data_IF_185928951416
#
_entry.id   IF_185928951416
#
_cell.length_a   1.000
_cell.length_b   1.000
_cell.length_c   1.000
_cell.angle_alpha   90.00
_cell.angle_beta   90.00
_cell.angle_gamma   90.00
#
_symmetry.space_group_name_H-M   'P 1'
#
loop_
_entity.id
_entity.type
_entity.pdbx_description
1 polymer ?
#
# COMPACT_ATOMS: atom_id res chain seq x y z
N UNK A 1 25.03 -13.88 -17.28
CA UNK A 1 24.72 -12.95 -17.06
C UNK A 1 25.38 -11.75 -17.94
N UNK A 2 24.43 -10.71 -18.79
CA UNK A 2 24.74 -10.30 -19.62
C UNK A 2 25.03 -8.96 -18.99
N UNK A 3 26.11 -8.01 -19.68
CA UNK A 3 26.35 -6.58 -19.25
C UNK A 3 25.14 -5.38 -18.81
N UNK A 4 23.86 -5.85 -19.85
CA UNK A 4 22.06 -5.54 -19.22
C UNK A 4 22.17 -5.42 -18.10
N UNK A 5 22.44 -7.25 -17.50
CA UNK A 5 21.91 -7.73 -16.37
C UNK A 5 22.32 -6.83 -15.10
N UNK A 6 23.43 -7.10 -15.50
CA UNK A 6 24.76 -6.13 -14.29
C UNK A 6 24.31 -4.72 -13.95
N UNK A 7 24.14 -3.84 -15.59
CA UNK A 7 24.05 -2.67 -15.04
C UNK A 7 22.72 -2.59 -14.15
N UNK A 8 21.67 -3.32 -14.78
CA UNK A 8 20.05 -3.24 -14.03
C UNK A 8 20.40 -3.32 -12.75
N UNK A 9 21.13 -4.36 -12.02
CA UNK A 9 21.07 -5.38 -11.37
C UNK A 9 21.72 -3.73 -9.96
N UNK A 10 22.75 -3.07 -10.99
CA UNK A 10 23.34 -2.33 -10.00
C UNK A 10 22.19 -0.89 -9.97
N UNK A 11 21.57 -0.40 -10.60
CA UNK A 11 20.86 0.53 -10.16
C UNK A 11 19.71 0.36 -9.72
N UNK A 12 19.28 -1.01 -9.83
CA UNK A 12 17.95 -1.31 -8.21
C UNK A 12 18.48 -1.16 -7.22
N UNK A 13 19.90 -1.59 -6.84
CA UNK A 13 20.84 -1.67 -5.80
C UNK A 13 20.73 0.01 -5.05
N UNK A 14 21.41 0.76 -6.18
CA UNK A 14 21.34 2.36 -5.89
C UNK A 14 20.67 2.85 -5.63
N UNK A 15 19.17 2.52 -6.33
CA UNK A 15 17.70 2.83 -6.02
C UNK A 15 17.59 2.71 -4.46
N UNK A 16 17.45 1.42 -3.94
CA UNK A 16 17.50 0.82 -2.56
C UNK A 16 18.31 1.42 -1.56
N UNK A 17 19.25 1.68 -1.79
CA UNK A 17 20.26 2.31 -1.07
C UNK A 17 19.63 3.77 -1.26
N UNK A 18 19.79 4.19 -1.94
CA UNK A 18 18.89 5.84 -1.59
C UNK A 18 17.47 5.61 -0.95
N UNK A 19 16.96 5.27 -0.82
CA UNK A 19 15.42 5.33 -0.16
C UNK A 19 16.13 4.56 1.18
N UNK A 20 16.63 3.78 1.04
CA UNK A 20 17.29 2.98 2.89
C UNK A 20 17.67 4.54 3.12
N UNK A 21 18.66 4.86 3.06
CA UNK A 21 19.17 6.29 3.57
C UNK A 21 18.42 7.45 4.18
N UNK A 22 17.55 7.37 3.16
CA UNK A 22 16.56 8.64 2.89
C UNK A 22 15.11 8.33 4.54
N UNK A 23 15.18 6.87 4.55
CA UNK A 23 14.58 7.03 5.67
C UNK A 23 15.15 7.28 7.07
N UNK A 24 16.06 6.65 6.78
CA UNK A 24 17.44 6.43 8.14
C UNK A 24 17.50 7.76 8.41
N UNK A 25 17.82 8.86 7.47
CA UNK A 25 18.32 10.19 7.59
C UNK A 25 17.25 11.19 8.04
N UNK A 26 16.10 11.04 7.62
CA UNK A 26 14.59 12.01 7.38
C UNK A 26 15.37 12.80 6.43
N UNK A 27 16.19 12.67 5.29
CA UNK A 27 16.24 13.48 4.22
C UNK A 27 15.75 12.95 2.79
N UNK A 28 14.72 13.49 2.35
CA UNK A 28 14.32 12.98 1.16
C UNK A 28 15.20 12.92 -0.36
N UNK A 29 14.87 12.15 -0.98
CA UNK A 29 15.84 12.41 -2.07
C UNK A 29 15.68 12.88 -3.75
N UNK A 30 16.02 12.90 -4.87
CA UNK A 30 15.84 12.81 -5.98
C UNK A 30 14.39 11.75 -6.23
N UNK A 31 13.66 11.58 -7.32
CA UNK A 31 12.51 10.52 -8.00
C UNK A 31 13.93 9.14 -8.66
N UNK A 32 13.62 8.07 -7.98
CA UNK A 32 14.15 6.71 -8.17
C UNK A 32 14.18 6.56 -9.50
N UNK A 33 13.04 6.84 -10.25
CA UNK A 33 12.78 6.46 -12.06
C UNK A 33 14.11 7.01 -12.67
N UNK A 34 14.48 7.79 -12.20
CA UNK A 34 15.62 8.40 -12.82
C UNK A 34 16.95 6.98 -13.09
N UNK A 35 16.83 6.33 -11.98
CA UNK A 35 17.93 5.13 -12.07
C UNK A 35 17.22 4.17 -12.39
N UNK A 36 16.01 3.62 -12.42
CA UNK A 36 15.27 2.23 -12.91
C UNK A 36 14.52 2.56 -13.76
N UNK A 37 14.07 3.70 -14.55
CA UNK A 37 13.21 3.71 -15.53
C UNK A 37 11.92 4.37 -15.03
N UNK A 38 10.93 4.86 -16.22
CA UNK A 38 9.62 5.17 -15.59
C UNK A 38 8.33 4.27 -15.43
N UNK A 39 8.69 3.10 -16.24
CA UNK A 39 7.92 2.28 -17.12
C UNK A 39 8.34 1.22 -16.15
N UNK A 40 9.66 0.69 -16.06
CA UNK A 40 9.88 -0.78 -15.70
C UNK A 40 9.16 -1.00 -13.86
N UNK A 41 8.01 -1.06 -13.82
CA UNK A 41 7.78 -1.67 -12.64
C UNK A 41 8.23 -3.39 -12.27
N UNK A 42 9.27 -3.86 -13.13
CA UNK A 42 9.77 -5.24 -12.39
C UNK A 42 10.62 -4.91 -11.58
N UNK A 43 11.59 -3.64 -11.86
CA UNK A 43 13.00 -3.02 -11.24
C UNK A 43 12.45 -1.93 -10.18
N UNK A 44 11.12 -1.62 -9.91
CA UNK A 44 10.52 -1.26 -9.02
C UNK A 44 10.35 -2.14 -7.89
N UNK A 45 9.54 -3.37 -8.31
CA UNK A 45 9.12 -4.16 -7.19
C UNK A 45 10.68 -4.35 -6.43
N UNK A 46 11.72 -4.79 -7.75
CA UNK A 46 13.04 -5.59 -7.00
C UNK A 46 13.75 -4.65 -6.09
N UNK A 47 13.70 -2.92 -6.38
CA UNK A 47 14.15 -1.89 -5.25
C UNK A 47 12.83 -2.30 -4.24
N UNK A 48 11.96 -2.58 -4.10
CA UNK A 48 11.31 -2.48 -2.78
C UNK A 48 11.66 -4.10 -1.82
N UNK A 49 11.67 -4.95 -3.06
CA UNK A 49 12.15 -6.59 -2.47
C UNK A 49 13.32 -6.54 -1.62
N UNK A 50 14.55 -5.48 -2.27
CA UNK A 50 15.98 -5.41 -1.59
C UNK A 50 15.50 -4.53 -0.55
N UNK A 51 14.65 -3.56 -0.16
CA UNK A 51 14.75 -2.85 1.50
C UNK A 51 13.32 -3.86 2.03
N UNK A 52 12.76 -4.53 1.93
CA UNK A 52 12.11 -5.70 2.71
C UNK A 52 12.76 -6.62 3.01
N UNK A 53 13.91 -6.84 2.26
CA UNK A 53 14.78 -8.24 2.82
C UNK A 53 15.55 -7.75 3.59
N UNK A 54 16.35 -6.65 3.56
CA UNK A 54 17.14 -5.81 5.11
C UNK A 54 16.13 -5.49 5.70
N UNK A 55 15.36 -5.23 5.51
CA UNK A 55 13.96 -4.98 7.25
C UNK A 55 14.45 -6.57 7.61
N UNK A 56 13.92 -7.34 6.76
CA UNK A 56 13.43 -8.69 7.76
C UNK A 56 15.14 -9.37 8.19
N UNK A 57 16.20 -9.24 7.81
CA UNK A 57 17.20 -9.33 8.22
C UNK A 57 17.65 -8.75 9.44
N UNK A 58 17.29 -6.81 9.45
CA UNK A 58 17.01 -6.48 10.65
C UNK A 58 16.09 -7.11 11.73
N UNK A 59 15.59 -7.95 11.57
CA UNK A 59 14.70 -8.76 12.63
C UNK A 59 12.94 -8.26 12.62
N UNK A 60 12.75 -6.95 11.64
CA UNK A 60 11.76 -6.66 11.04
C UNK A 60 10.24 -7.53 11.26
N UNK A 61 9.21 -7.50 11.43
CA UNK A 61 8.33 -8.88 11.52
C UNK A 61 7.29 -8.51 10.45
N UNK A 62 7.38 -8.83 9.44
CA UNK A 62 6.37 -8.54 8.56
C UNK A 62 5.02 -9.25 8.76
N UNK A 63 3.79 -8.16 8.89
CA UNK A 63 2.49 -8.53 9.25
C UNK A 63 1.77 -8.50 8.05
N UNK A 64 1.47 -7.96 7.17
CA UNK A 64 0.87 -7.75 6.12
C UNK A 64 0.97 -6.82 4.72
N UNK A 65 0.18 -6.25 3.88
CA UNK A 65 0.66 -5.43 3.12
C UNK A 65 -0.63 -4.53 2.87
N UNK A 66 -0.27 -3.19 2.32
CA UNK A 66 -1.31 -2.69 1.83
C UNK A 66 -1.36 -2.63 0.17
N UNK A 67 -2.52 -2.20 0.05
CA UNK A 67 -3.07 -2.16 -1.27
C UNK A 67 -3.17 -0.23 -1.74
N UNK A 68 -2.05 0.31 -2.52
CA UNK A 68 -2.54 1.69 -3.16
C UNK A 68 -3.03 1.93 -4.63
N UNK A 69 -3.31 2.58 -4.92
CA UNK A 69 -4.21 3.37 -6.10
C UNK A 69 -5.22 2.38 -6.75
N UNK A 70 -5.93 1.79 -5.67
CA UNK A 70 -7.36 1.50 -5.83
C UNK A 70 -8.72 1.86 -6.27
N UNK A 71 -8.06 3.37 -6.19
CA UNK A 71 -9.28 4.43 -7.26
C UNK A 71 -9.17 4.67 -8.70
N UNK A 72 -10.02 4.48 -9.34
CA UNK A 72 -9.83 5.18 -10.87
C UNK A 72 -9.29 6.50 -10.99
N UNK A 73 -9.66 7.18 -10.55
CA UNK A 73 -9.47 8.46 -10.62
C UNK A 73 -8.19 8.84 -10.20
N UNK A 74 -7.50 8.37 -8.96
CA UNK A 74 -5.99 8.02 -8.82
C UNK A 74 -5.32 8.26 -9.94
N UNK A 75 -5.99 6.27 -10.38
CA UNK A 75 -5.15 5.87 -11.38
C UNK A 75 -4.72 6.85 -12.48
N UNK A 76 -6.07 7.04 -13.06
CA UNK A 76 -5.70 8.36 -13.55
C UNK A 76 -4.76 9.77 -13.78
N UNK A 77 -4.79 9.74 -12.58
CA UNK A 77 -4.09 11.58 -11.97
C UNK A 77 -2.54 11.08 -12.26
N UNK A 78 -2.24 9.84 -11.83
CA UNK A 78 -0.62 9.30 -12.07
C UNK A 78 -0.69 8.91 -13.28
N UNK A 79 -1.20 8.59 -13.91
CA UNK A 79 -1.37 8.05 -15.09
C UNK A 79 -0.75 6.52 -15.35
N UNK A 80 -1.29 5.81 -14.60
CA UNK A 80 -1.47 4.11 -14.32
C UNK A 80 -2.68 3.50 -14.46
N UNK A 81 -2.86 2.25 -14.86
CA UNK A 81 -3.95 1.48 -15.28
C UNK A 81 -4.17 -0.07 -13.89
N UNK A 82 -3.23 0.20 -12.59
CA UNK A 82 -2.84 -0.86 -12.00
C UNK A 82 -2.28 -0.95 -10.29
N UNK A 83 -3.25 -1.20 -9.69
CA UNK A 83 -2.83 -0.82 -7.96
C UNK A 83 -1.20 -1.13 -8.07
N UNK A 84 -1.17 -0.96 -6.76
CA UNK A 84 0.31 -1.13 -6.37
C UNK A 84 0.01 -1.53 -4.78
N UNK A 85 1.18 -2.22 -4.37
CA UNK A 85 1.24 -3.10 -2.94
C UNK A 85 2.51 -2.36 -1.90
N UNK A 86 2.36 -2.51 -1.24
CA UNK A 86 3.49 -2.23 0.07
C UNK A 86 3.33 -3.09 1.35
N UNK A 87 4.60 -3.52 1.65
CA UNK A 87 4.73 -4.12 3.03
C UNK A 87 4.67 -3.43 4.44
N UNK A 88 3.88 -3.84 5.57
CA UNK A 88 3.55 -3.63 6.55
C UNK A 88 4.43 -4.35 7.44
N UNK A 89 5.33 -3.79 8.00
CA UNK A 89 5.38 -4.28 9.04
C UNK A 89 4.71 -3.91 10.98
N UNK A 90 5.46 -5.07 12.10
CA UNK A 90 4.54 -4.76 12.96
C UNK A 90 5.42 -3.75 13.80
N UNK A 91 6.11 -2.81 13.63
CA UNK A 91 6.91 -1.43 14.21
C UNK A 91 6.36 -0.25 13.36
N UNK A 92 5.63 -0.45 12.59
CA UNK A 92 4.73 0.33 11.67
C UNK A 92 3.26 0.86 12.68
N UNK A 93 2.77 -0.16 13.33
CA UNK A 93 1.73 0.18 13.76
C UNK A 93 1.77 0.81 14.92
N UNK A 94 0.49 1.93 15.39
CA UNK A 94 0.11 2.76 16.47
C UNK A 94 -0.77 2.45 16.85
N UNK A 95 -0.84 2.66 17.95
CA UNK A 95 -2.46 2.72 18.62
C UNK A 95 -3.61 3.58 18.97
N UNK A 96 -4.62 3.31 18.76
CA UNK A 96 -5.89 4.18 18.63
C UNK A 96 -5.42 5.54 19.56
N UNK A 97 -5.59 6.63 19.23
CA UNK A 97 -5.44 7.24 20.73
C UNK A 97 -3.98 8.06 20.26
N UNK A 98 -3.23 7.25 20.11
CA UNK A 98 -1.30 7.50 20.16
C UNK A 98 -0.88 9.03 19.80
N UNK A 99 -0.39 9.65 20.07
CA UNK A 99 0.30 11.03 19.75
C UNK A 99 1.41 10.65 18.73
N UNK A 100 1.28 10.73 17.04
CA UNK A 100 2.30 10.52 16.38
C UNK A 100 3.13 11.22 16.24
N UNK A 101 4.52 11.64 16.09
CA UNK A 101 4.90 13.04 15.84
C UNK A 101 5.57 13.15 14.54
N UNK A 102 5.39 13.95 13.78
CA UNK A 102 5.60 14.47 12.69
C UNK A 102 6.92 14.26 11.96
N UNK A 103 7.80 13.89 12.49
CA UNK A 103 8.83 13.68 11.92
C UNK A 103 9.27 12.20 12.07
N UNK A 104 8.25 11.21 12.68
CA UNK A 104 8.09 9.97 12.39
C UNK A 104 8.04 9.13 11.08
N UNK A 105 7.39 10.11 10.15
CA UNK A 105 7.37 9.49 9.12
C UNK A 105 8.18 11.23 7.85
N UNK A 106 8.25 10.65 7.01
CA UNK A 106 9.02 12.24 5.34
C UNK A 106 7.61 12.50 5.04
N UNK A 107 7.20 13.35 4.61
CA UNK A 107 6.44 14.05 4.61
C UNK A 107 5.06 13.62 4.21
N UNK A 108 4.76 13.38 5.86
CA UNK A 108 3.54 12.37 6.29
C UNK A 108 2.02 12.82 5.22
N UNK A 109 1.33 11.98 4.88
CA UNK A 109 -0.26 12.23 4.52
C UNK A 109 -0.87 11.12 5.74
N UNK A 110 -2.23 11.34 5.49
CA UNK A 110 -3.41 10.41 6.11
C UNK A 110 -4.27 10.19 5.06
N UNK A 111 -4.70 9.08 5.14
CA UNK A 111 -5.34 8.01 4.63
C UNK A 111 -6.36 7.08 5.50
N UNK A 112 -7.83 7.39 5.01
CA UNK A 112 -8.58 6.29 5.62
C UNK A 112 -8.77 5.33 4.74
N UNK A 113 -9.22 4.01 5.82
CA UNK A 113 -9.09 2.57 5.06
C UNK A 113 -9.97 1.82 5.76
N UNK A 114 -9.76 0.51 5.06
CA UNK A 114 -10.44 -0.52 5.86
C UNK A 114 -9.78 -1.51 5.75
N UNK A 115 -9.17 -2.23 6.70
CA UNK A 115 -7.99 -3.27 6.97
C UNK A 115 -8.94 -4.61 7.38
N UNK A 116 -8.65 -5.79 6.35
CA UNK A 116 -8.86 -7.17 6.76
C UNK A 116 -7.67 -7.77 7.67
N UNK A 117 -8.55 -8.19 8.39
CA UNK A 117 -7.94 -9.06 9.25
C UNK A 117 -7.72 -11.07 9.03
N UNK A 118 -6.50 -11.66 8.73
CA UNK A 118 -7.04 -13.01 8.73
C UNK A 118 -7.13 -14.01 9.46
N UNK A 119 -7.94 -14.65 9.61
CA UNK A 119 -7.52 -15.63 10.64
C UNK A 119 -6.58 -17.28 10.15
N UNK A 120 -6.55 -16.95 9.05
CA UNK A 120 -5.98 -18.20 8.41
C UNK A 120 -4.93 -17.94 7.44
N UNK A 121 -3.90 -18.53 7.13
CA UNK A 121 -2.76 -18.67 6.24
C UNK A 121 -4.14 -18.54 4.57
N UNK A 122 -3.41 -17.84 3.48
CA UNK A 122 -3.34 -18.42 2.27
C UNK A 122 -2.62 -18.91 1.57
N UNK A 123 -3.01 -19.93 1.42
CA UNK A 123 -2.28 -20.75 0.74
C UNK A 123 -2.56 -21.54 -0.43
N UNK A 124 -1.91 -21.55 -1.39
CA UNK A 124 -2.17 -22.52 -2.65
C UNK A 124 -1.84 -21.55 -4.44
N UNK A 125 -1.51 -21.90 -4.85
CA UNK A 125 -1.47 -21.42 -6.23
C UNK A 125 -2.82 -21.16 -7.57
N UNK A 126 -4.05 -21.20 -6.91
CA UNK A 126 -5.26 -21.09 -7.21
C UNK A 126 -6.28 -20.32 -6.45
N UNK A 127 -5.92 -19.59 -5.47
CA UNK A 127 -6.91 -19.43 -5.12
C UNK A 127 -8.06 -18.70 -5.56
N UNK A 128 -9.36 -18.92 -4.79
CA UNK A 128 -10.42 -18.25 -5.08
C UNK A 128 -11.12 -17.73 -4.48
N UNK A 129 -12.09 -16.29 -4.80
CA UNK A 129 -12.77 -15.66 -3.82
C UNK A 129 -13.23 -16.13 -2.73
N UNK A 130 -13.91 -17.38 -2.51
CA UNK A 130 -14.36 -18.15 -1.65
C UNK A 130 -13.38 -18.62 -0.70
N UNK A 131 -11.69 -19.22 -1.05
CA UNK A 131 -10.88 -19.14 -0.49
C UNK A 131 -10.41 -17.41 0.55
N UNK A 132 -9.87 -16.48 -0.01
CA UNK A 132 -10.32 -15.31 0.57
C UNK A 132 -11.06 -14.54 1.72
N UNK A 133 -12.77 -15.35 1.28
CA UNK A 133 -13.79 -14.98 1.93
C UNK A 133 -13.79 -16.08 3.06
N UNK A 134 -13.21 -16.94 3.24
CA UNK A 134 -13.16 -18.09 3.96
C UNK A 134 -11.93 -17.98 5.23
N UNK A 135 -10.99 -16.75 4.53
CA UNK A 135 -9.70 -16.84 5.19
C UNK A 135 -10.00 -15.55 6.34
N UNK A 136 -10.64 -14.32 5.52
CA UNK A 136 -10.81 -13.20 6.56
C UNK A 136 -11.61 -13.26 7.71
N UNK A 137 -10.85 -12.98 9.01
CA UNK A 137 -11.83 -13.32 9.95
C UNK A 137 -12.82 -11.92 10.73
N UNK A 138 -12.28 -10.99 10.66
CA UNK A 138 -12.71 -9.77 10.60
C UNK A 138 -12.08 -8.10 9.77
N UNK A 139 -12.80 -7.30 9.95
CA UNK A 139 -12.54 -5.84 8.99
C UNK A 139 -12.31 -5.22 10.20
N UNK A 140 -11.76 -4.08 10.31
CA UNK A 140 -11.59 -2.77 11.20
C UNK A 140 -11.52 -1.39 10.38
N UNK A 141 -12.15 -0.32 10.52
CA UNK A 141 -11.84 0.76 10.04
C UNK A 141 -10.27 0.97 10.25
N UNK A 142 -9.20 1.71 9.32
CA UNK A 142 -7.58 1.73 9.85
C UNK A 142 -7.75 3.29 9.51
N UNK A 143 -6.06 3.89 9.97
CA UNK A 143 -5.80 4.92 8.93
C UNK A 143 -4.21 4.57 8.41
N UNK A 144 -4.07 4.81 7.75
CA UNK A 144 -2.99 4.79 7.44
C UNK A 144 -1.85 6.27 7.07
N UNK A 145 -0.41 6.32 7.79
CA UNK A 145 -0.17 7.79 7.55
C UNK A 145 1.13 7.60 6.26
N UNK A 146 0.64 7.79 5.60
CA UNK A 146 2.04 7.34 4.11
C UNK A 146 2.61 8.57 4.13
N UNK A 147 4.10 7.98 3.70
CA UNK A 147 5.18 9.48 3.84
C UNK A 147 5.77 8.57 2.49
N UNK A 148 6.43 10.05 2.27
CA UNK A 148 7.61 9.83 0.52
C UNK A 148 8.95 9.71 1.21
N UNK A 149 9.81 9.14 0.73
CA UNK A 149 11.33 9.53 1.03
C UNK A 149 11.58 9.84 -0.29
N UNK A 150 10.88 10.38 -1.19
CA UNK A 150 11.15 11.11 -2.45
C UNK A 150 10.68 12.56 -2.40
N UNK A 151 11.09 13.55 -2.57
CA UNK A 151 11.14 15.38 -2.72
C UNK A 151 10.04 15.69 -3.01
N UNK A 152 9.55 16.16 -2.46
CA UNK A 152 8.04 16.95 -2.73
C UNK A 152 6.84 16.24 -3.23
N UNK A 153 6.78 14.42 -3.15
CA UNK A 153 6.05 13.84 -3.48
C UNK A 153 5.83 13.77 -5.19
N UNK A 154 7.17 14.29 -5.39
CA UNK A 154 7.63 14.29 -7.04
C UNK A 154 7.48 12.55 -7.25
N UNK A 155 6.43 11.99 -7.17
CA UNK A 155 6.36 10.50 -7.35
C UNK A 155 5.66 10.38 -8.85
N UNK A 156 6.05 9.13 -9.80
CA UNK A 156 5.45 8.01 -10.50
C UNK A 156 5.51 6.75 -10.47
N UNK A 157 4.68 5.73 -10.84
CA UNK A 157 4.50 4.55 -9.98
C UNK A 157 5.88 3.71 -10.25
N UNK A 158 6.52 3.97 -10.75
CA UNK A 158 7.65 2.99 -10.55
C UNK A 158 8.32 3.49 -9.00
N UNK A 159 8.49 5.34 -8.90
CA UNK A 159 8.85 5.46 -7.19
C UNK A 159 8.29 5.35 -6.38
N UNK A 160 6.71 5.23 -6.56
CA UNK A 160 5.82 4.61 -5.31
C UNK A 160 6.14 3.29 -4.64
N UNK A 161 6.15 2.04 -5.97
CA UNK A 161 6.27 0.92 -5.79
C UNK A 161 8.05 0.68 -5.00
N UNK A 162 8.90 1.50 -5.60
CA UNK A 162 10.09 1.03 -4.89
C UNK A 162 10.00 1.63 -3.32
N UNK A 163 9.92 2.94 -3.30
CA UNK A 163 9.45 3.57 -2.19
C UNK A 163 8.42 2.96 -0.82
N UNK A 164 7.86 1.63 -1.38
CA UNK A 164 7.23 0.51 -0.56
C UNK A 164 5.87 1.01 -0.47
N UNK A 165 5.19 1.29 -1.51
CA UNK A 165 4.01 2.13 -1.97
C UNK A 165 3.64 2.99 -1.20
N UNK A 166 4.52 3.99 -1.25
CA UNK A 166 4.25 5.23 -0.08
C UNK A 166 4.24 4.67 1.40
N UNK A 167 4.67 3.17 1.91
CA UNK A 167 3.50 2.72 3.11
C UNK A 167 4.69 3.93 4.44
N UNK A 168 4.19 4.16 5.18
CA UNK A 168 4.82 4.74 6.60
C UNK A 168 4.26 4.06 7.88
N UNK A 169 3.00 4.95 8.43
CA UNK A 169 2.74 3.88 9.54
C UNK A 169 1.18 3.81 9.69
N UNK A 170 0.51 3.09 10.45
CA UNK A 170 -0.85 2.26 9.94
C UNK A 170 -1.48 2.60 12.02
N UNK A 171 -2.28 2.83 11.89
CA UNK A 171 -3.40 2.62 12.94
C UNK A 171 -4.21 1.87 13.13
N UNK A 172 -5.02 0.37 13.66
CA UNK A 172 -6.26 0.13 13.39
C UNK A 172 -7.10 0.25 14.12
N UNK A 173 -8.23 0.50 14.17
CA UNK A 173 -9.74 0.85 14.84
C UNK A 173 -9.54 -0.12 15.80
N UNK A 174 -10.39 0.00 17.28
CA UNK A 174 -11.04 -1.05 17.92
C UNK A 174 -12.14 -1.74 17.48
N UNK A 175 -12.85 -1.36 16.60
CA UNK A 175 -14.80 -2.20 16.29
C UNK A 175 -14.44 -2.86 15.05
N UNK A 176 -13.82 -4.26 15.14
CA UNK A 176 -13.79 -5.35 14.33
C UNK A 176 -15.38 -5.66 13.90
N UNK A 177 -15.87 -6.21 12.53
CA UNK A 177 -17.36 -5.99 11.96
C UNK A 177 -16.89 -7.47 10.98
N UNK A 178 -17.57 -8.52 11.25
CA UNK A 178 -17.50 -9.60 10.34
C UNK A 178 -17.96 -9.46 8.86
N UNK A 179 -17.30 -9.77 7.81
CA UNK A 179 -17.69 -9.63 6.48
C UNK A 179 -19.14 -9.49 6.25
N UNK A 180 -20.31 -10.29 7.07
CA UNK A 180 -21.68 -10.57 6.66
C UNK A 180 -22.43 -9.27 7.24
N UNK A 181 -21.73 -8.03 8.01
CA UNK A 181 -22.21 -7.18 9.68
C UNK A 181 -22.26 -6.21 8.91
N UNK A 182 -21.69 -6.12 8.08
CA UNK A 182 -21.79 -4.60 6.29
C UNK A 182 -21.13 -4.66 5.40
N UNK A 183 -21.98 -3.88 4.33
CA UNK A 183 -21.50 -3.40 3.07
C UNK A 183 -20.41 -2.91 2.68
N UNK A 184 -19.18 -3.73 2.40
CA UNK A 184 -18.16 -2.25 2.27
C UNK A 184 -18.11 -1.44 1.27
N UNK A 185 -19.18 -1.80 -0.02
CA UNK A 185 -19.30 -1.02 -0.85
C UNK A 185 -20.22 0.26 -0.49
N UNK A 186 -21.24 0.12 0.64
CA UNK A 186 -22.35 1.10 0.90
C UNK A 186 -21.50 1.87 2.08
N UNK A 187 -20.74 1.17 2.77
CA UNK A 187 -19.67 1.68 3.61
C UNK A 187 -19.23 3.33 3.66
N UNK A 188 -19.71 4.43 4.16
CA UNK A 188 -19.28 5.75 4.24
C UNK A 188 -18.15 5.80 5.43
N UNK A 189 -17.53 6.88 4.86
CA UNK A 189 -16.55 7.25 5.60
C UNK A 189 -16.43 8.53 5.67
N UNK A 190 -16.06 9.49 7.01
CA UNK A 190 -16.10 10.52 7.02
C UNK A 190 -14.82 11.04 8.47
N UNK A 191 -13.57 11.88 7.48
CA UNK A 191 -12.25 12.14 8.27
C UNK A 191 -12.45 13.91 8.83
N UNK A 192 -12.64 13.78 9.78
CA UNK A 192 -12.54 14.81 11.07
C UNK A 192 -11.36 15.24 10.91
N UNK A 193 -10.91 16.72 11.38
CA UNK A 193 -10.08 17.59 11.97
C UNK A 193 -10.78 18.37 12.88
N UNK A 194 -10.63 18.54 14.26
CA UNK A 194 -11.16 18.67 15.43
C UNK A 194 -12.53 18.82 15.13
N UNK A 195 -13.38 18.40 14.77
CA UNK A 195 -14.97 18.03 14.68
C UNK A 195 -15.12 18.27 13.26
N UNK A 196 -14.30 19.35 12.81
CA UNK A 196 -14.83 19.76 11.00
C UNK A 196 -14.56 18.64 10.45
N UNK A 197 -15.40 18.39 9.34
CA UNK A 197 -14.73 17.17 8.46
C UNK A 197 -13.94 17.92 6.95
N UNK A 198 -13.09 16.93 6.64
CA UNK A 198 -11.75 17.22 6.15
C UNK A 198 -11.83 16.46 5.19
N UNK A 199 -12.61 15.36 4.60
CA UNK A 199 -12.35 14.31 4.07
C UNK A 199 -13.77 13.48 4.00
N UNK A 200 -14.10 12.91 3.45
CA UNK A 200 -15.43 11.91 2.92
C UNK A 200 -14.98 10.80 1.83
N UNK A 201 -15.93 9.67 1.93
CA UNK A 201 -15.90 8.92 1.17
C UNK A 201 -16.48 7.78 1.11
N UNK A 202 -16.98 7.10 -0.39
CA UNK A 202 -18.06 5.66 -0.02
C UNK A 202 -17.50 4.47 -0.01
N UNK A 203 -17.03 3.19 -0.04
CA UNK A 203 -16.19 1.61 -0.37
C UNK A 203 -17.08 1.76 -2.11
N UNK A 204 -17.56 2.41 -2.41
CA UNK A 204 -17.91 1.85 -4.05
C UNK A 204 -17.00 2.92 -4.89
N UNK A 205 -16.70 4.44 -4.14
CA UNK A 205 -15.70 5.01 -5.68
C UNK A 205 -14.11 4.15 -5.50
N UNK A 206 -14.07 3.51 -4.46
CA UNK A 206 -12.53 2.50 -4.17
C UNK A 206 -13.30 0.93 -5.37
N UNK A 207 -14.42 1.10 -5.63
CA UNK A 207 -14.41 -0.70 -6.24
C UNK A 207 -15.33 0.04 -7.87
N UNK A 208 -15.43 1.03 -7.76
CA UNK A 208 -15.95 1.73 -9.82
C UNK A 208 -15.29 1.59 -10.59
N UNK A 209 -15.47 0.90 -11.62
CA UNK A 209 -14.95 0.53 -12.85
C UNK A 209 -14.02 -0.59 -13.22
N UNK A 210 -14.15 -1.24 -12.67
CA UNK A 210 -13.18 -2.97 -12.96
C UNK A 210 -14.19 -3.35 -14.33
N UNK A 211 -14.78 -2.58 -15.41
CA UNK A 211 -15.43 -3.30 -16.31
C UNK A 211 -14.53 -4.32 -17.08
N UNK A 212 -15.42 -5.27 -17.30
CA UNK A 212 -15.05 -6.41 -17.57
C UNK A 212 -14.57 -6.51 -18.97
N UNK A 213 -14.56 -5.32 -19.92
CA UNK A 213 -13.79 -5.25 -21.30
C UNK A 213 -12.41 -4.90 -21.85
N UNK A 214 -11.87 -4.08 -20.84
CA UNK A 214 -10.15 -3.57 -21.31
C UNK A 214 -9.31 -4.14 -20.90
N UNK A 215 -9.13 -5.44 -20.00
CA UNK A 215 -8.07 -6.54 -20.04
C UNK A 215 -7.94 -7.92 -19.92
N UNK A 216 -9.18 -8.82 -20.10
CA UNK A 216 -9.42 -10.33 -19.82
C UNK A 216 -9.46 -10.68 -18.67
N UNK A 217 -9.97 -9.71 -17.31
CA UNK A 217 -9.52 -9.92 -15.82
C UNK A 217 -10.93 -9.87 -15.44
N UNK A 218 -11.67 -11.04 -15.38
CA UNK A 218 -12.59 -11.32 -14.79
C UNK A 218 -12.21 -11.02 -13.24
N UNK A 219 -13.30 -10.23 -12.63
CA UNK A 219 -12.83 -9.96 -10.83
C UNK A 219 -12.86 -8.69 -9.75
N UNK A 220 -14.13 -8.98 -9.06
CA UNK A 220 -14.34 -8.00 -8.08
C UNK A 220 -13.24 -7.38 -7.36
N UNK A 221 -12.84 -6.22 -6.98
CA UNK A 221 -11.94 -5.60 -6.11
C UNK A 221 -11.10 -6.72 -4.91
N UNK A 222 -12.28 -7.79 -4.54
CA UNK A 222 -11.44 -8.85 -3.59
C UNK A 222 -10.56 -9.70 -4.59
N UNK A 223 -10.86 -9.71 -6.14
CA UNK A 223 -10.50 -10.74 -6.57
C UNK A 223 -8.90 -10.19 -6.77
N UNK A 224 -8.92 -9.06 -7.09
CA UNK A 224 -7.58 -8.43 -7.04
C UNK A 224 -6.51 -8.53 -6.05
N UNK A 225 -7.26 -7.89 -4.90
CA UNK A 225 -6.76 -7.98 -3.56
C UNK A 225 -6.09 -8.99 -3.56
N UNK A 226 -6.71 -10.74 -3.43
CA UNK A 226 -6.34 -11.79 -3.50
C UNK A 226 -5.05 -12.06 -4.45
N UNK A 227 -5.01 -11.60 -5.96
CA UNK A 227 -4.20 -11.41 -6.77
C UNK A 227 -2.89 -10.63 -6.28
N UNK A 228 -3.19 -9.40 -6.25
CA UNK A 228 -2.10 -8.82 -5.25
C UNK A 228 -1.45 -9.37 -4.04
N UNK A 229 -2.14 -10.23 -3.46
CA UNK A 229 -1.44 -11.20 -1.98
C UNK A 229 -1.07 -12.30 -2.40
N UNK A 230 -1.30 -13.08 -3.88
CA UNK A 230 -0.87 -13.94 -4.64
C UNK A 230 0.54 -13.78 -5.37
N UNK A 231 0.38 -13.01 -5.98
CA UNK A 231 1.88 -12.65 -7.27
C UNK A 231 3.00 -12.14 -6.12
N UNK A 232 2.70 -12.26 -4.96
CA UNK A 232 3.81 -11.87 -4.14
C UNK A 232 3.61 -13.22 -3.15
N UNK A 233 4.50 -14.58 -3.95
CA UNK A 233 4.80 -15.61 -3.30
C UNK A 233 5.93 -15.30 -2.36
N UNK A 234 5.25 -15.86 -0.76
CA UNK A 234 6.55 -15.97 0.20
C UNK A 234 5.26 -15.31 1.28
N UNK A 235 5.25 -16.36 2.38
CA UNK A 235 4.63 -15.98 3.99
C UNK A 235 3.67 -16.14 4.40
N UNK A 236 3.70 -16.93 5.41
CA UNK A 236 1.95 -16.57 5.95
C UNK A 236 1.96 -15.22 6.43
N UNK A 237 0.95 -14.38 5.83
CA UNK A 237 1.08 -12.92 6.41
C UNK A 237 -0.54 -13.05 6.44
N UNK A 238 -0.77 -12.92 8.32
CA UNK A 238 -2.24 -13.18 8.55
C UNK A 238 -3.34 -11.59 8.30
N UNK A 239 -2.65 -10.66 7.48
CA UNK A 239 -3.48 -9.52 6.87
C UNK A 239 -3.21 -9.53 5.35
N UNK A 240 -4.80 -9.28 4.82
CA UNK A 240 -5.43 -9.01 3.88
C UNK A 240 -5.00 -7.61 3.24
N UNK A 241 -4.79 -7.28 2.11
CA UNK A 241 -4.55 -6.03 1.72
C UNK A 241 -5.86 -5.22 2.00
N UNK A 242 -5.18 -3.45 2.16
CA UNK A 242 -6.21 -2.66 2.66
C UNK A 242 -6.84 -1.81 1.44
N UNK A 243 -8.09 -1.69 1.36
CA UNK A 243 -8.74 -0.74 0.62
C UNK A 243 -8.57 1.00 0.85
N UNK A 244 -8.36 1.36 -0.20
CA UNK A 244 -8.17 2.75 -0.24
C UNK A 244 -9.09 3.29 -0.31
N UNK A 245 -9.70 4.98 0.53
CA UNK A 245 -10.55 5.62 0.10
C UNK A 245 -9.94 6.98 0.18
N UNK A 246 -9.62 7.16 -0.98
CA UNK A 246 -9.14 8.40 -2.00
C UNK A 246 -10.23 9.53 -1.88
N UNK A 247 -10.07 10.65 -1.35
CA UNK A 247 -10.60 11.71 -1.96
C UNK A 247 -9.23 12.71 -1.59
N UNK A 248 -9.10 13.73 -2.22
CA UNK A 248 -7.75 14.57 -2.32
C UNK A 248 -6.60 14.42 -0.66
N UNK A 249 -5.51 14.43 -1.27
CA UNK A 249 -4.74 14.47 0.07
C UNK A 249 -4.59 15.98 0.70
N UNK A 250 -4.78 16.03 1.35
CA UNK A 250 -4.83 17.62 2.24
C UNK A 250 -3.12 17.19 3.05
N UNK A 251 -2.54 17.87 2.43
CA UNK A 251 -1.41 18.31 3.48
C UNK A 251 -1.79 18.71 5.08
N UNK A 252 -1.46 18.09 5.97
CA UNK A 252 -1.55 18.49 7.11
C UNK A 252 -0.77 19.24 7.84
N UNK A 253 0.73 19.96 6.64
CA UNK A 253 0.74 20.94 7.22
C UNK A 253 0.93 22.43 6.40
N UNK A 254 0.39 23.07 7.96
CA UNK A 254 0.13 24.37 7.62
C UNK A 254 -0.37 24.74 8.68
#
# INVERSE_FOLDING_TARGET
MSELDTARTGAVRKAADLLYEATRSGVAVVPVRNLIGETDLEAAYAVQEVNTQRALVAGRRLVGRKIGLTSVAVQKQLGVEQPDYGMLFADMARTEGEEIALDDVLQPKVEAEIAFVLGRDLDGDQLTVADLFRAIEFAVPAIEIVGSRITNWDIRITDTIADNASSGLYVLGSTPKRLCDFDSRQAGMVMERQGIPVSSGVGAACLERLSTQSFGWPGSWLERAVRCALATRCFPVRWAPWCQWQEEMYSMCG
#
